data_IF_309325651632
#
_entry.id   IF_309325651632
#
_cell.length_a   1.000
_cell.length_b   1.000
_cell.length_c   1.000
_cell.angle_alpha   90.00
_cell.angle_beta   90.00
_cell.angle_gamma   90.00
#
_symmetry.space_group_name_H-M   'P 1'
#
loop_
_entity.id
_entity.type
_entity.pdbx_description
1 polymer ?
#
# COMPACT_ATOMS: atom_id res chain seq x y z
N UNK A 1 -21.54 -65.88 14.00
CA UNK A 1 -21.27 -65.19 12.38
C UNK A 1 -22.90 -64.63 12.22
N UNK A 2 -22.81 -62.77 12.10
CA UNK A 2 -23.80 -62.49 11.89
C UNK A 2 -23.90 -61.86 10.00
N UNK A 3 -24.69 -62.16 9.28
CA UNK A 3 -25.19 -61.77 7.80
C UNK A 3 -24.71 -60.71 7.59
N UNK A 4 -23.33 -60.33 6.73
CA UNK A 4 -23.21 -59.39 5.75
C UNK A 4 -24.05 -58.68 5.40
N UNK A 5 -24.84 -58.08 5.48
CA UNK A 5 -25.72 -56.57 4.57
C UNK A 5 -25.43 -56.20 3.67
N UNK A 6 -24.96 -56.55 2.95
CA UNK A 6 -23.93 -55.90 1.77
C UNK A 6 -25.66 -54.84 0.81
N UNK A 7 -25.29 -53.66 1.44
CA UNK A 7 -25.79 -52.53 0.76
C UNK A 7 -25.84 -52.76 -0.92
N UNK A 8 -27.20 -52.58 -1.83
CA UNK A 8 -26.92 -52.54 -3.29
C UNK A 8 -25.98 -51.47 -4.21
N UNK A 9 -25.02 -51.32 -4.59
CA UNK A 9 -24.52 -50.56 -5.07
C UNK A 9 -25.35 -49.61 -6.04
N UNK A 10 -25.66 -48.34 -5.51
CA UNK A 10 -26.25 -47.93 -6.01
C UNK A 10 -26.56 -47.19 -7.98
N UNK A 11 -26.32 -48.28 -8.90
CA UNK A 11 -26.11 -48.24 -10.60
C UNK A 11 -26.41 -46.48 -11.03
N UNK A 12 -25.48 -45.77 -11.30
CA UNK A 12 -25.50 -44.67 -11.86
C UNK A 12 -26.25 -44.87 -13.13
N UNK A 13 -27.49 -44.34 -13.69
CA UNK A 13 -27.97 -44.44 -15.05
C UNK A 13 -27.09 -43.41 -16.02
N UNK A 14 -26.92 -44.35 -17.02
CA UNK A 14 -26.40 -42.96 -18.29
C UNK A 14 -26.72 -41.45 -18.43
N UNK A 15 -28.10 -41.45 -18.29
CA UNK A 15 -28.53 -40.23 -18.34
C UNK A 15 -28.10 -39.94 -17.00
N UNK A 16 -27.87 -40.28 -15.75
CA UNK A 16 -27.55 -39.18 -14.42
C UNK A 16 -25.84 -38.89 -14.68
N UNK A 17 -25.35 -39.73 -15.19
CA UNK A 17 -23.81 -39.34 -15.38
C UNK A 17 -23.48 -38.38 -16.56
N UNK A 18 -24.18 -38.69 -17.38
CA UNK A 18 -24.30 -37.75 -18.63
C UNK A 18 -24.75 -36.11 -18.03
N UNK A 19 -25.45 -36.01 -17.41
CA UNK A 19 -25.95 -34.81 -16.81
C UNK A 19 -24.96 -34.29 -15.63
N UNK A 20 -24.43 -35.17 -14.68
CA UNK A 20 -23.44 -34.67 -13.73
C UNK A 20 -21.88 -34.31 -15.09
N UNK A 21 -21.86 -35.23 -15.35
CA UNK A 21 -20.60 -34.79 -16.31
C UNK A 21 -20.45 -33.48 -17.18
N UNK A 22 -22.11 -32.90 -17.62
CA UNK A 22 -22.43 -31.83 -18.25
C UNK A 22 -22.47 -30.55 -17.19
N UNK A 23 -22.91 -30.90 -16.15
CA UNK A 23 -22.81 -29.90 -14.70
C UNK A 23 -21.72 -29.85 -14.24
N UNK A 24 -20.42 -30.76 -14.30
CA UNK A 24 -18.95 -30.92 -13.46
C UNK A 24 -18.35 -30.10 -14.86
N UNK A 25 -18.74 -30.19 -16.11
CA UNK A 25 -17.93 -29.52 -17.21
C UNK A 25 -18.22 -28.09 -17.40
N UNK A 26 -19.63 -27.58 -17.29
CA UNK A 26 -20.46 -26.39 -17.10
C UNK A 26 -19.74 -25.56 -16.07
N UNK A 27 -19.36 -26.15 -15.08
CA UNK A 27 -19.21 -25.68 -13.60
C UNK A 27 -17.39 -25.31 -13.80
N UNK A 28 -16.78 -26.28 -14.51
CA UNK A 28 -14.71 -25.84 -14.79
C UNK A 28 -15.21 -24.26 -15.61
N UNK A 29 -16.03 -24.70 -16.85
CA UNK A 29 -16.12 -23.53 -17.76
C UNK A 29 -16.47 -21.96 -17.29
N UNK A 30 -17.26 -22.26 -15.90
CA UNK A 30 -17.62 -21.08 -15.11
C UNK A 30 -16.48 -20.42 -14.48
N UNK A 31 -15.61 -21.63 -13.75
CA UNK A 31 -14.85 -20.69 -13.08
C UNK A 31 -13.61 -19.14 -13.21
N UNK A 32 -12.93 -19.31 -14.58
CA UNK A 32 -12.45 -18.14 -15.14
C UNK A 32 -13.09 -16.68 -15.39
N UNK A 33 -14.22 -16.79 -15.85
CA UNK A 33 -15.51 -15.63 -16.08
C UNK A 33 -15.72 -15.57 -14.60
N UNK A 34 -16.39 -15.92 -13.50
CA UNK A 34 -16.22 -16.14 -12.65
C UNK A 34 -15.44 -15.30 -11.47
N UNK A 35 -13.91 -15.78 -11.25
CA UNK A 35 -12.87 -15.49 -10.81
C UNK A 35 -12.22 -14.18 -11.56
N UNK A 36 -12.47 -13.69 -13.02
CA UNK A 36 -12.08 -12.16 -13.54
C UNK A 36 -13.32 -11.19 -12.79
N UNK A 37 -14.88 -12.17 -12.46
CA UNK A 37 -16.20 -10.76 -12.32
C UNK A 37 -15.53 -10.74 -10.91
N UNK A 38 -15.05 -10.96 -10.13
CA UNK A 38 -14.41 -11.30 -8.25
C UNK A 38 -13.84 -10.00 -9.12
N UNK A 39 -12.50 -10.58 -9.40
CA UNK A 39 -10.96 -9.59 -9.66
C UNK A 39 -11.60 -8.35 -9.46
N UNK A 40 -12.53 -8.17 -11.02
CA UNK A 40 -12.66 -6.70 -11.89
C UNK A 40 -13.47 -5.89 -11.24
N UNK A 41 -14.54 -6.58 -10.32
CA UNK A 41 -15.27 -5.52 -9.60
C UNK A 41 -15.61 -5.67 -8.23
N UNK A 42 -15.67 -6.89 -7.76
CA UNK A 42 -15.52 -7.13 -6.21
C UNK A 42 -14.14 -7.02 -5.32
N UNK A 43 -12.79 -7.56 -5.48
CA UNK A 43 -11.97 -7.63 -4.94
C UNK A 43 -11.39 -6.50 -5.04
N UNK A 44 -11.18 -5.49 -5.99
CA UNK A 44 -10.74 -4.53 -6.21
C UNK A 44 -11.24 -3.22 -5.68
N UNK A 45 -12.68 -3.76 -5.14
CA UNK A 45 -13.03 -2.24 -4.17
C UNK A 45 -13.42 -3.09 -2.86
N UNK A 46 -12.74 -4.18 -2.29
CA UNK A 46 -12.93 -4.83 -1.60
C UNK A 46 -11.32 -4.63 0.04
N UNK A 47 -11.43 -2.93 0.07
CA UNK A 47 -10.89 -2.39 1.02
C UNK A 47 -10.57 -3.15 2.41
N UNK A 48 -9.16 -3.25 2.79
CA UNK A 48 -8.24 -4.56 3.90
C UNK A 48 -7.95 -3.26 4.49
N UNK A 49 -7.98 -3.03 6.02
CA UNK A 49 -7.37 -2.55 6.85
C UNK A 49 -6.69 -3.28 7.47
N UNK A 50 -5.00 -3.27 7.68
CA UNK A 50 -3.88 -3.93 8.20
C UNK A 50 -3.97 -3.04 9.14
N UNK A 51 -3.85 -3.60 10.20
CA UNK A 51 -2.73 -3.22 11.73
C UNK A 51 -1.73 -3.76 12.31
N UNK A 52 -0.85 -3.13 12.14
CA UNK A 52 0.40 -3.90 12.50
C UNK A 52 1.57 -2.67 13.41
N UNK A 53 1.73 -3.47 14.34
CA UNK A 53 2.86 -3.44 15.39
C UNK A 53 4.32 -3.46 14.73
N UNK A 54 4.85 -2.12 15.05
CA UNK A 54 6.57 -2.67 14.20
C UNK A 54 7.63 -1.98 15.64
N UNK A 55 8.28 -3.17 16.23
CA UNK A 55 9.16 -3.02 17.05
C UNK A 55 10.40 -2.22 16.68
N UNK A 56 10.55 -1.33 17.48
CA UNK A 56 11.77 -0.47 16.77
C UNK A 56 12.84 0.39 17.71
N UNK A 57 14.11 -0.55 18.23
CA UNK A 57 14.98 -0.33 19.19
C UNK A 57 15.55 1.38 19.72
N UNK A 58 15.44 2.08 18.50
CA UNK A 58 15.18 3.50 18.26
C UNK A 58 14.70 4.43 18.39
N UNK A 59 13.10 4.03 18.88
CA UNK A 59 12.09 4.85 18.86
C UNK A 59 12.30 5.97 20.26
N UNK A 60 12.00 6.77 19.86
CA UNK A 60 12.21 7.67 21.03
C UNK A 60 10.85 7.37 21.93
N UNK A 61 11.33 7.12 23.54
CA UNK A 61 9.87 7.15 24.36
C UNK A 61 8.95 7.83 24.16
N UNK A 62 8.36 9.04 24.09
CA UNK A 62 7.63 9.48 23.56
C UNK A 62 6.97 9.62 22.26
N UNK A 63 7.56 8.84 21.68
CA UNK A 63 6.61 8.12 20.35
C UNK A 63 6.40 6.89 20.63
N UNK A 64 6.78 5.96 21.70
CA UNK A 64 5.66 4.59 22.33
C UNK A 64 4.20 4.81 21.80
N UNK A 65 4.04 4.19 20.70
CA UNK A 65 2.27 3.34 20.39
C UNK A 65 1.39 4.62 19.62
N UNK A 66 2.82 5.53 18.65
CA UNK A 66 2.34 6.20 17.85
C UNK A 66 1.51 5.97 16.60
N UNK A 67 0.47 6.60 16.27
CA UNK A 67 -0.28 5.88 15.17
C UNK A 67 -0.33 6.27 13.45
N UNK A 68 0.51 5.63 12.82
CA UNK A 68 0.81 6.02 11.27
C UNK A 68 -0.36 5.79 10.42
N UNK A 69 -0.91 6.38 9.61
CA UNK A 69 -1.80 5.23 8.44
C UNK A 69 -0.82 5.74 7.43
N UNK A 70 -0.57 4.62 6.75
CA UNK A 70 -0.14 4.71 5.78
C UNK A 70 -1.09 4.28 4.50
N UNK A 71 -1.27 4.88 3.14
CA UNK A 71 -1.63 4.46 2.18
C UNK A 71 -0.81 4.93 0.90
N UNK A 72 -1.28 4.44 -0.19
CA UNK A 72 -0.02 4.54 -1.02
C UNK A 72 -1.07 4.70 -2.43
N UNK A 73 -0.82 4.81 -4.31
CA UNK A 73 -1.07 4.27 -5.31
C UNK A 73 -2.36 4.73 -5.12
N UNK A 74 -3.04 5.32 -4.63
CA UNK A 74 -4.84 5.53 -5.20
C UNK A 74 -4.81 5.78 -6.80
N UNK A 75 -3.69 6.47 -8.04
CA UNK A 75 -4.07 6.22 -9.26
C UNK A 75 -5.72 7.32 -9.51
N UNK A 76 -5.82 8.44 -8.94
CA UNK A 76 -6.83 9.19 -9.02
C UNK A 76 -6.60 9.52 -11.20
N UNK A 77 -7.69 9.10 -10.99
CA UNK A 77 -8.48 8.65 -13.22
C UNK A 77 -9.05 7.84 -13.58
N UNK A 78 -8.94 6.74 -14.55
CA UNK A 78 -10.29 6.12 -15.04
C UNK A 78 -10.89 4.96 -14.54
N UNK A 79 -9.79 4.71 -12.71
CA UNK A 79 -10.96 3.77 -12.57
C UNK A 79 -10.78 3.82 -11.13
N UNK A 80 -10.51 5.07 -10.22
CA UNK A 80 -10.67 6.02 -8.98
C UNK A 80 -11.02 6.81 -9.15
N UNK A 81 -12.17 7.53 -8.40
CA UNK A 81 -12.47 8.73 -8.40
C UNK A 81 -12.01 9.74 -7.18
N UNK A 82 -12.40 10.96 -6.99
CA UNK A 82 -12.47 12.10 -6.16
C UNK A 82 -13.53 11.64 -5.26
N UNK A 83 -14.80 11.33 -5.67
CA UNK A 83 -15.48 11.15 -4.54
C UNK A 83 -14.77 9.52 -3.97
N UNK A 84 -14.55 8.45 -4.27
CA UNK A 84 -13.34 7.02 -3.83
C UNK A 84 -12.67 7.91 -2.62
N UNK A 85 -11.87 8.74 -3.19
CA UNK A 85 -11.10 9.40 -2.54
C UNK A 85 -11.24 10.06 -1.27
N UNK A 86 -12.53 10.64 -1.41
CA UNK A 86 -13.07 10.97 -0.14
C UNK A 86 -14.00 10.20 1.00
N UNK A 87 -14.14 9.60 0.46
CA UNK A 87 -14.89 7.83 1.23
C UNK A 87 -13.90 7.21 2.18
N UNK A 88 -12.32 7.17 1.13
CA UNK A 88 -10.73 6.73 1.77
C UNK A 88 -10.61 7.98 2.85
N UNK A 89 -10.50 8.87 2.67
CA UNK A 89 -10.65 10.51 3.63
C UNK A 89 -11.33 10.22 5.12
N UNK A 90 -12.64 9.46 5.09
CA UNK A 90 -13.63 9.28 6.21
C UNK A 90 -13.28 7.94 6.72
N UNK A 91 -12.72 7.29 5.91
CA UNK A 91 -12.46 5.70 6.42
C UNK A 91 -10.80 6.10 7.64
N UNK A 92 -10.07 7.10 6.48
CA UNK A 92 -8.96 6.99 7.15
C UNK A 92 -9.17 8.23 8.62
N UNK A 93 -10.25 9.13 8.66
CA UNK A 93 -9.98 9.82 9.92
C UNK A 93 -11.29 8.98 10.72
N UNK A 94 -11.87 8.06 10.80
CA UNK A 94 -12.42 6.91 11.52
C UNK A 94 -11.31 6.00 12.12
N UNK A 95 -9.68 5.67 11.89
CA UNK A 95 -8.80 5.08 11.99
C UNK A 95 -8.04 6.11 13.45
N UNK A 96 -8.62 7.32 13.61
CA UNK A 96 -8.27 8.30 14.40
C UNK A 96 -6.50 8.52 14.14
N UNK A 97 -5.91 8.49 12.91
CA UNK A 97 -4.17 8.58 12.93
C UNK A 97 -3.60 9.32 13.98
N UNK A 98 -2.50 9.81 14.03
CA UNK A 98 -1.68 10.83 14.55
C UNK A 98 -0.81 11.45 13.62
N UNK A 99 -0.62 10.20 12.71
CA UNK A 99 0.44 10.95 11.74
C UNK A 99 -0.26 10.08 10.29
N UNK A 100 -0.64 10.87 9.13
CA UNK A 100 -0.59 10.25 7.52
C UNK A 100 0.80 10.80 6.83
N UNK A 101 1.16 9.20 6.13
CA UNK A 101 1.55 8.62 5.32
C UNK A 101 1.17 8.38 3.67
N UNK A 102 1.54 9.27 2.88
CA UNK A 102 1.10 8.88 1.35
C UNK A 102 2.46 8.57 0.50
N UNK A 103 2.53 7.50 0.28
CA UNK A 103 3.81 6.83 -0.10
C UNK A 103 3.64 6.91 -1.81
N UNK A 104 2.99 7.72 -2.42
CA UNK A 104 3.29 8.73 -3.87
C UNK A 104 2.31 7.55 -5.01
N UNK A 105 2.16 7.98 -5.84
CA UNK A 105 1.15 7.84 -6.76
C UNK A 105 0.00 8.44 -6.49
N UNK A 106 -0.65 9.37 -6.72
CA UNK A 106 -1.45 10.30 -6.32
C UNK A 106 -2.63 10.14 -7.58
N UNK A 107 -2.12 10.21 -8.94
CA UNK A 107 -2.80 10.04 -10.39
C UNK A 107 -2.19 9.46 -11.36
N UNK A 108 -2.84 8.48 -11.93
CA UNK A 108 -3.01 7.58 -12.74
C UNK A 108 -1.85 8.20 -14.29
N UNK A 109 -2.60 8.65 -14.72
CA UNK A 109 -1.53 9.54 -15.60
C UNK A 109 -1.25 11.58 -15.76
N UNK A 110 -2.89 11.77 -15.30
CA UNK A 110 -3.06 13.02 -15.01
C UNK A 110 -4.04 13.30 -14.19
N UNK A 111 -4.15 14.74 -13.46
CA UNK A 111 -4.94 15.29 -12.62
C UNK A 111 -6.60 15.43 -13.60
N UNK A 112 -6.78 15.64 -14.46
CA UNK A 112 -8.03 16.01 -15.40
C UNK A 112 -8.75 16.60 -14.57
N UNK A 113 -10.08 16.53 -14.82
CA UNK A 113 -10.98 17.71 -13.95
C UNK A 113 -11.18 17.98 -12.31
N UNK A 114 -10.86 16.56 -11.87
CA UNK A 114 -11.08 16.44 -10.63
C UNK A 114 -9.94 16.90 -9.55
N UNK A 115 -9.22 17.81 -10.06
CA UNK A 115 -7.99 18.22 -9.09
C UNK A 115 -8.55 19.00 -7.73
N UNK A 116 -9.82 19.78 -8.12
CA UNK A 116 -10.72 20.58 -7.03
C UNK A 116 -11.20 19.97 -5.92
N UNK A 117 -11.82 18.53 -6.02
CA UNK A 117 -12.35 17.33 -5.47
C UNK A 117 -11.46 17.06 -4.95
N UNK A 118 -9.77 16.58 -5.39
CA UNK A 118 -8.82 15.61 -5.00
C UNK A 118 -8.56 16.88 -3.63
N UNK A 119 -8.32 18.15 -3.72
CA UNK A 119 -7.51 18.66 -2.88
C UNK A 119 -8.56 19.13 -1.60
N UNK A 120 -10.41 18.50 -1.82
CA UNK A 120 -11.38 18.79 -0.89
C UNK A 120 -10.88 17.51 -0.23
N UNK A 121 -11.09 16.44 -0.57
CA UNK A 121 -10.62 15.15 -0.02
C UNK A 121 -9.44 15.06 0.98
N UNK A 122 -8.52 15.74 0.25
CA UNK A 122 -6.93 15.46 0.83
C UNK A 122 -7.19 16.24 2.31
N UNK A 123 -7.81 17.47 1.60
CA UNK A 123 -7.88 18.82 3.23
C UNK A 123 -8.64 17.75 4.26
N UNK A 124 -9.65 17.21 3.52
CA UNK A 124 -10.61 16.52 4.62
C UNK A 124 -9.66 15.23 5.73
N UNK A 125 -8.91 15.23 5.36
CA UNK A 125 -8.04 14.13 5.44
C UNK A 125 -7.22 14.24 7.53
N UNK A 126 -7.47 14.00 8.84
CA UNK A 126 -7.07 14.72 9.59
C UNK A 126 -5.85 13.69 10.23
N UNK A 127 -4.69 14.53 10.58
CA UNK A 127 -3.60 13.63 11.23
C UNK A 127 -2.99 15.02 12.48
N UNK A 128 -3.28 14.25 13.76
CA UNK A 128 -2.33 15.34 14.54
C UNK A 128 -1.24 16.11 14.39
N UNK A 129 -0.26 15.43 14.13
CA UNK A 129 1.41 15.86 13.99
C UNK A 129 1.34 15.63 12.68
N UNK A 130 0.70 15.57 11.63
CA UNK A 130 0.85 16.13 10.00
C UNK A 130 0.95 15.00 9.16
N UNK A 131 0.87 15.40 8.00
CA UNK A 131 0.25 14.65 6.74
C UNK A 131 1.85 14.91 6.18
N UNK A 132 2.13 13.49 5.61
CA UNK A 132 3.66 13.70 5.14
C UNK A 132 3.20 12.98 3.43
N UNK A 133 3.95 13.12 2.67
CA UNK A 133 3.87 12.92 1.16
C UNK A 133 5.54 12.87 0.23
N UNK A 134 5.21 11.86 -0.73
CA UNK A 134 6.67 11.60 -1.63
C UNK A 134 5.43 11.60 -2.84
N UNK A 135 6.40 11.86 -4.17
CA UNK A 135 5.72 11.33 -5.20
C UNK A 135 6.20 9.91 -6.00
N UNK A 136 5.29 9.46 -6.56
CA UNK A 136 5.51 8.45 -7.25
C UNK A 136 5.94 8.37 -8.65
N UNK A 137 5.70 7.16 -9.18
CA UNK A 137 6.40 7.59 -10.63
C UNK A 137 5.72 7.37 -11.63
N UNK A 138 4.07 7.69 -11.36
CA UNK A 138 3.03 8.29 -11.81
C UNK A 138 2.87 9.37 -12.18
N UNK A 139 3.14 10.28 -10.53
CA UNK A 139 2.78 11.92 -10.24
C UNK A 139 3.86 12.77 -11.19
N UNK A 140 5.20 11.95 -11.99
CA UNK A 140 5.92 12.80 -13.19
C UNK A 140 5.61 12.50 -14.30
N UNK A 141 4.34 11.69 -14.62
CA UNK A 141 4.04 12.08 -16.41
C UNK A 141 3.63 13.57 -16.94
N UNK A 142 2.94 13.71 -15.97
CA UNK A 142 2.02 15.58 -16.61
C UNK A 142 3.01 16.54 -15.85
N UNK A 143 3.88 16.22 -15.24
CA UNK A 143 4.28 17.40 -15.03
C UNK A 143 4.03 17.48 -13.15
N UNK A 144 5.32 16.69 -12.35
CA UNK A 144 5.39 16.66 -10.80
C UNK A 144 5.14 17.83 -9.87
N UNK A 145 5.20 18.93 -10.68
CA UNK A 145 4.91 20.26 -9.59
C UNK A 145 3.29 20.53 -9.50
N UNK A 146 2.32 19.98 -10.31
CA UNK A 146 1.33 19.67 -10.27
C UNK A 146 0.67 19.19 -9.07
N UNK A 147 1.03 17.82 -9.09
CA UNK A 147 0.52 16.76 -7.96
C UNK A 147 1.42 17.49 -7.01
N UNK A 148 2.48 17.75 -6.55
CA UNK A 148 2.98 18.49 -4.99
C UNK A 148 2.42 19.74 -4.84
N UNK A 149 1.44 20.28 -5.84
CA UNK A 149 0.64 21.73 -5.34
C UNK A 149 -0.18 20.65 -5.28
N UNK A 150 -1.41 20.21 -5.37
CA UNK A 150 -2.48 19.59 -5.12
C UNK A 150 -2.22 19.03 -4.01
N UNK A 151 -0.92 18.16 -3.50
CA UNK A 151 -0.90 17.04 -2.24
C UNK A 151 -0.61 18.89 -0.84
N UNK A 152 -0.05 20.01 -1.68
CA UNK A 152 0.44 20.71 -0.49
C UNK A 152 -0.80 21.56 -0.24
N UNK A 153 -2.24 21.59 -1.19
CA UNK A 153 -2.85 22.56 -1.28
C UNK A 153 -3.82 21.39 -0.41
N UNK A 154 -4.11 20.23 -0.37
CA UNK A 154 -4.46 19.19 0.30
C UNK A 154 -3.97 19.13 2.23
N UNK A 155 -2.80 19.82 2.37
CA UNK A 155 -2.10 19.66 3.80
C UNK A 155 -1.44 19.11 4.35
N UNK A 156 -1.18 18.42 2.81
CA UNK A 156 0.24 16.85 3.26
C UNK A 156 1.67 17.93 2.77
N UNK A 157 2.70 17.71 3.62
CA UNK A 157 3.72 18.33 3.26
C UNK A 157 4.86 17.42 2.70
N UNK A 158 5.15 18.24 1.18
CA UNK A 158 5.82 17.16 0.56
C UNK A 158 7.33 17.27 0.57
N UNK A 159 7.55 15.74 0.71
CA UNK A 159 9.22 15.61 0.94
C UNK A 159 9.82 15.34 0.07
N UNK A 160 10.49 16.00 -1.18
CA UNK A 160 11.30 15.67 -1.95
C UNK A 160 12.62 15.97 -1.68
N UNK A 161 13.24 14.74 -1.43
CA UNK A 161 14.63 14.65 -0.63
C UNK A 161 15.06 15.89 0.56
N UNK A 162 13.81 15.53 1.30
CA UNK A 162 13.46 17.10 2.56
C UNK A 162 13.43 15.94 3.84
N UNK A 163 13.01 16.68 4.50
CA UNK A 163 12.61 16.11 5.88
C UNK A 163 12.08 17.24 7.26
N UNK A 164 11.22 16.27 7.79
CA UNK A 164 10.34 16.90 8.68
C UNK A 164 10.30 16.86 10.10
N UNK A 165 10.59 17.54 10.99
CA UNK A 165 10.64 16.64 12.50
C UNK A 165 9.04 16.73 12.49
N UNK A 166 8.64 15.93 13.44
CA UNK A 166 7.80 15.72 13.98
C UNK A 166 8.18 15.50 16.03
N UNK A 167 7.13 16.43 16.80
CA UNK A 167 7.40 15.97 18.18
C UNK A 167 6.16 15.84 18.81
N UNK A 168 6.56 14.69 19.79
CA UNK A 168 5.08 13.92 20.76
C UNK A 168 5.73 14.33 21.95
N UNK A 169 4.97 14.64 22.95
CA UNK A 169 5.92 14.35 24.23
C UNK A 169 7.32 14.86 25.07
N UNK A 170 7.82 16.13 24.14
CA UNK A 170 9.04 16.07 24.29
C UNK A 170 10.21 15.86 23.61
N UNK A 171 9.81 14.72 22.90
CA UNK A 171 10.62 13.58 22.20
C UNK A 171 10.62 13.54 20.43
N UNK A 172 11.31 14.14 19.74
CA UNK A 172 11.33 14.36 18.41
C UNK A 172 11.90 12.91 17.81
N UNK A 173 11.02 12.70 16.38
CA UNK A 173 11.65 11.68 15.02
C UNK A 173 12.05 12.76 14.21
N UNK A 174 12.43 12.28 12.86
CA UNK A 174 12.52 12.73 11.45
C UNK A 174 11.56 12.10 10.76
N UNK A 175 10.71 12.36 9.86
CA UNK A 175 10.17 12.15 8.91
C UNK A 175 10.56 12.62 7.25
N UNK A 176 11.25 11.77 7.04
CA UNK A 176 11.84 11.80 5.97
C UNK A 176 11.42 11.21 4.46
N UNK A 177 11.11 12.18 2.95
CA UNK A 177 11.33 11.82 2.01
C UNK A 177 12.01 11.41 0.34
N UNK A 178 12.29 10.59 0.11
CA UNK A 178 13.41 10.89 -1.30
C UNK A 178 12.15 10.59 -2.64
N UNK A 179 12.96 11.17 -3.59
CA UNK A 179 12.10 11.14 -4.82
C UNK A 179 12.29 9.63 -5.48
N UNK A 180 11.40 9.48 -6.58
CA UNK A 180 11.02 8.30 -7.18
C UNK A 180 11.74 7.97 -7.40
N UNK A 181 12.28 6.11 -7.30
CA UNK A 181 13.50 5.71 -8.40
C UNK A 181 13.60 6.02 -9.77
N UNK A 182 12.32 5.39 -10.28
CA UNK A 182 12.05 5.40 -11.85
C UNK A 182 12.43 6.80 -12.47
N UNK A 183 11.23 7.74 -12.53
CA UNK A 183 11.42 9.39 -12.68
C UNK A 183 11.83 10.05 -12.16
N UNK A 184 12.02 10.29 -10.44
CA UNK A 184 12.86 11.39 -9.82
C UNK A 184 14.43 11.20 -9.78
N UNK A 185 14.72 11.73 -9.02
CA UNK A 185 16.51 11.53 -8.39
C UNK A 185 16.72 11.57 -7.04
N UNK A 186 16.07 10.42 -6.38
CA UNK A 186 16.88 10.12 -4.97
C UNK A 186 17.80 10.65 -4.56
N UNK A 187 18.17 11.38 -3.11
CA UNK A 187 19.12 11.76 -2.56
C UNK A 187 18.94 11.67 -0.93
N UNK A 188 19.30 10.32 -0.72
CA UNK A 188 19.10 10.21 0.84
C UNK A 188 19.80 10.98 1.97
N UNK A 189 21.31 11.67 1.27
CA UNK A 189 22.10 12.68 1.98
C UNK A 189 21.32 14.01 2.22
N UNK A 190 20.82 14.35 1.45
CA UNK A 190 19.98 15.68 1.33
C UNK A 190 18.65 15.15 2.31
N UNK A 191 18.16 14.32 1.77
CA UNK A 191 16.71 13.69 2.86
C UNK A 191 16.97 13.44 4.67
N UNK A 192 18.75 13.12 4.61
CA UNK A 192 18.91 13.14 6.25
C UNK A 192 19.43 14.28 6.52
N UNK A 193 19.97 15.47 5.79
CA UNK A 193 21.09 16.59 6.53
C UNK A 193 21.08 17.13 7.45
N UNK A 194 19.77 16.89 8.32
CA UNK A 194 20.21 17.19 9.92
C UNK A 194 19.53 16.51 11.04
N UNK A 195 20.05 15.42 10.20
CA UNK A 195 19.51 13.95 11.33
C UNK A 195 20.99 13.89 11.77
N UNK A 196 21.47 13.74 13.66
CA UNK A 196 22.45 13.35 14.28
C UNK A 196 22.23 11.84 14.60
N UNK A 197 23.18 11.36 14.46
CA UNK A 197 23.26 9.69 14.56
C UNK A 197 22.54 9.01 15.55
N UNK A 198 22.15 9.75 16.57
CA UNK A 198 20.64 8.96 17.58
C UNK A 198 19.78 9.07 16.97
N UNK A 199 19.41 9.74 16.25
CA UNK A 199 17.75 10.26 15.94
C UNK A 199 17.10 9.37 15.02
N UNK A 200 16.02 9.03 15.40
CA UNK A 200 15.09 8.03 14.81
C UNK A 200 14.50 8.49 13.27
N UNK A 201 14.57 8.06 12.46
CA UNK A 201 14.34 8.31 11.09
C UNK A 201 13.26 7.45 10.67
N UNK A 202 12.30 8.05 10.17
CA UNK A 202 11.45 7.16 9.46
C UNK A 202 11.38 7.87 7.94
N UNK A 203 11.75 7.00 6.78
CA UNK A 203 12.12 7.40 5.51
C UNK A 203 10.74 6.92 4.70
N UNK A 204 9.75 7.93 3.73
CA UNK A 204 9.12 7.61 3.07
C UNK A 204 9.86 7.59 1.32
N UNK A 205 9.81 6.39 0.93
CA UNK A 205 10.31 6.23 -0.71
C UNK A 205 9.17 5.33 -1.15
N UNK A 206 8.79 5.87 -2.73
CA UNK A 206 8.02 5.39 -3.36
C UNK A 206 7.88 3.64 -3.69
N UNK A 207 9.27 3.80 -4.40
CA UNK A 207 9.77 2.11 -4.60
C UNK A 207 10.50 1.60 -3.48
N UNK A 208 9.94 0.42 -3.39
CA UNK A 208 10.78 -0.20 -2.09
C UNK A 208 11.71 -0.77 -2.05
N UNK A 209 12.43 -1.26 -3.33
CA UNK A 209 13.41 -1.54 -3.65
C UNK A 209 14.40 -0.80 -2.84
N UNK A 210 14.00 0.93 -2.75
CA UNK A 210 15.09 1.69 -1.95
C UNK A 210 15.78 1.58 -0.88
N UNK A 211 14.78 0.34 -0.21
CA UNK A 211 15.71 -0.20 1.25
C UNK A 211 16.89 -0.90 1.14
N UNK A 212 17.24 -1.03 0.09
CA UNK A 212 19.18 -1.84 0.05
C UNK A 212 19.80 -0.11 0.14
N UNK A 213 19.09 1.00 -0.34
CA UNK A 213 20.06 2.23 0.08
C UNK A 213 19.77 2.66 1.03
N UNK A 214 18.92 2.72 1.81
CA UNK A 214 18.12 3.33 2.89
C UNK A 214 19.50 2.38 4.33
N UNK A 215 19.30 0.79 3.96
CA UNK A 215 19.91 -0.02 5.00
C UNK A 215 21.76 0.64 4.65
N UNK A 216 22.03 1.36 4.14
CA UNK A 216 23.42 2.31 3.88
C UNK A 216 23.76 3.08 4.87
N UNK A 217 22.54 4.08 4.77
CA UNK A 217 22.15 5.11 5.86
C UNK A 217 21.63 4.59 7.73
N UNK A 218 21.14 6.21 7.98
CA UNK A 218 20.73 6.17 9.36
C UNK A 218 19.04 6.29 9.44
N UNK A 219 18.60 5.04 8.52
CA UNK A 219 17.28 4.88 8.56
C UNK A 219 16.76 4.03 9.46
N UNK A 220 16.02 3.71 10.70
CA UNK A 220 14.80 3.04 11.49
C UNK A 220 13.89 1.89 10.65
N UNK A 221 12.94 2.87 9.76
CA UNK A 221 11.84 2.28 9.30
C UNK A 221 12.28 3.43 7.95
N UNK A 222 11.64 2.12 6.47
CA UNK A 222 10.79 2.82 5.52
C UNK A 222 9.69 2.60 5.10
N UNK A 223 8.82 3.24 4.66
CA UNK A 223 7.50 2.75 4.79
C UNK A 223 6.96 3.01 2.53
N UNK A 224 6.85 2.06 2.18
CA UNK A 224 6.71 2.17 0.45
C UNK A 224 5.48 1.90 0.17
N UNK A 225 5.11 2.18 -1.40
CA UNK A 225 4.28 1.56 -2.04
C UNK A 225 5.00 0.98 -3.56
N UNK A 226 4.18 1.20 -4.23
CA UNK A 226 4.42 1.10 -6.00
C UNK A 226 4.30 -0.31 -6.17
N UNK A 227 4.54 -1.35 -5.63
CA UNK A 227 4.26 -2.46 -6.10
C UNK A 227 3.42 -3.18 -6.63
N UNK A 228 2.01 -2.75 -6.19
CA UNK A 228 0.76 -2.93 -5.96
C UNK A 228 0.68 -4.08 -5.28
N UNK A 229 1.51 -4.81 -4.52
CA UNK A 229 1.60 -5.92 -4.02
C UNK A 229 1.82 -7.35 -5.42
N UNK A 230 1.99 -7.07 -6.38
CA UNK A 230 1.72 -7.63 -7.84
C UNK A 230 0.07 -7.29 -8.54
N UNK A 231 -0.83 -7.16 -7.79
CA UNK A 231 -1.87 -6.92 -8.38
C UNK A 231 -2.94 -8.35 -8.29
N UNK A 232 -2.78 -9.40 -8.81
CA UNK A 232 -2.70 -10.40 -9.73
C UNK A 232 -1.93 -11.58 -8.65
N UNK A 233 -1.99 -12.47 -7.51
CA UNK A 233 -1.79 -13.41 -6.82
C UNK A 233 -2.16 -14.87 -7.84
N UNK A 234 -1.25 -16.01 -7.62
CA UNK A 234 -1.51 -17.20 -8.03
C UNK A 234 -1.39 -17.73 -6.53
N UNK A 235 -2.38 -18.65 -6.34
CA UNK A 235 -2.41 -19.65 -4.74
C UNK A 235 -0.69 -20.48 -4.82
N UNK A 236 -0.27 -20.00 -3.44
CA UNK A 236 1.25 -20.89 -3.82
C UNK A 236 2.43 -20.07 -5.02
N UNK A 237 2.25 -19.85 -5.91
CA UNK A 237 3.60 -18.84 -6.81
C UNK A 237 3.52 -17.71 -6.29
N UNK A 238 2.51 -17.19 -5.67
CA UNK A 238 2.35 -15.73 -5.24
C UNK A 238 2.08 -14.67 -6.18
N UNK A 239 3.04 -13.61 -6.11
CA UNK A 239 2.69 -12.37 -7.30
C UNK A 239 2.78 -12.68 -9.03
N UNK A 240 2.53 -11.93 -10.26
CA UNK A 240 2.80 -12.98 -11.29
C UNK A 240 3.78 -12.11 -11.87
N UNK A 241 3.33 -10.90 -11.72
CA UNK A 241 4.31 -9.23 -12.30
C UNK A 241 4.05 -8.02 -11.07
N UNK A 242 5.25 -7.41 -10.99
CA UNK A 242 5.88 -6.29 -10.40
C UNK A 242 6.27 -5.45 -11.24
N UNK A 243 6.34 -3.98 -10.78
CA UNK A 243 7.28 -3.24 -11.44
C UNK A 243 8.36 -3.13 -11.46
N UNK A 244 9.43 -2.06 -12.05
CA UNK A 244 10.95 -2.03 -11.66
C UNK A 244 11.31 -1.21 -10.21
N UNK A 245 11.64 -1.94 -9.58
CA UNK A 245 12.40 -1.46 -8.27
C UNK A 245 10.78 -1.81 -7.00
N UNK A 246 10.14 -2.43 -7.90
CA UNK A 246 9.12 -3.59 -6.62
C UNK A 246 9.29 -4.80 -6.74
N UNK A 247 10.48 -5.08 -6.52
CA UNK A 247 10.66 -6.83 -7.01
C UNK A 247 11.13 -7.34 -6.08
N UNK A 248 12.51 -6.75 -4.98
CA UNK A 248 12.84 -7.76 -4.29
C UNK A 248 11.85 -7.44 -3.09
N UNK A 249 11.30 -6.07 -2.53
CA UNK A 249 10.34 -5.95 -1.44
C UNK A 249 9.10 -5.85 -1.95
N UNK A 250 7.94 -7.05 -2.08
CA UNK A 250 6.55 -6.96 -2.79
C UNK A 250 5.16 -6.36 -2.09
N UNK A 251 5.01 -7.09 -0.68
CA UNK A 251 4.36 -6.16 -0.03
C UNK A 251 4.96 -6.93 1.46
N UNK A 252 4.23 -6.07 2.44
CA UNK A 252 4.31 -6.64 3.73
C UNK A 252 5.40 -5.87 4.52
N UNK A 253 5.62 -6.59 5.72
CA UNK A 253 6.65 -6.34 6.41
C UNK A 253 8.09 -7.05 6.41
N UNK A 254 9.29 -6.15 6.49
CA UNK A 254 10.58 -6.93 6.11
C UNK A 254 11.74 -6.15 7.42
N UNK A 255 12.73 -6.95 7.55
CA UNK A 255 13.70 -6.81 8.61
C UNK A 255 15.14 -7.10 7.87
N UNK A 256 15.66 -5.64 7.96
CA UNK A 256 17.02 -5.89 7.00
C UNK A 256 18.35 -5.62 8.14
N UNK A 257 19.00 -5.71 7.56
CA UNK A 257 20.70 -5.71 8.27
C UNK A 257 20.44 -6.22 9.87
N UNK A 258 20.35 -7.10 10.08
CA UNK A 258 20.18 -7.63 11.52
C UNK A 258 19.50 -6.84 12.52
N UNK A 259 18.33 -6.21 12.08
CA UNK A 259 17.16 -5.83 12.24
C UNK A 259 17.40 -3.85 12.39
N UNK A 260 18.60 -3.35 11.79
CA UNK A 260 19.03 -1.86 11.59
C UNK A 260 17.41 -1.29 11.17
N UNK A 261 16.98 -2.17 10.01
CA UNK A 261 15.88 -1.10 9.29
C UNK A 261 14.76 -2.02 8.89
N UNK A 262 13.55 -1.17 9.58
CA UNK A 262 12.21 -2.33 9.58
C UNK A 262 11.71 -1.74 8.06
N UNK A 263 10.90 -2.39 6.74
CA UNK A 263 10.61 -1.84 5.73
C UNK A 263 9.06 -2.00 5.93
N UNK A 264 8.25 -1.48 5.48
CA UNK A 264 6.68 -2.01 5.07
C UNK A 264 6.24 -1.76 3.96
N UNK A 265 5.99 -2.50 2.79
CA UNK A 265 5.54 -2.09 1.54
C UNK A 265 4.00 -2.06 1.45
N UNK A 266 3.32 -1.20 1.60
CA UNK A 266 1.85 -1.25 1.60
C UNK A 266 1.25 -1.45 -0.57
N UNK A 267 0.45 -2.44 -0.45
CA UNK A 267 -0.52 -2.99 -1.48
C UNK A 267 -1.07 -1.85 -2.50
N UNK A 268 -1.06 -0.76 -1.74
CA UNK A 268 -1.79 0.63 -2.77
C UNK A 268 -3.40 0.06 -2.81
N UNK A 269 -4.07 1.62 -2.94
CA UNK A 269 -5.36 1.74 -2.75
C UNK A 269 -6.29 1.21 -4.24
N UNK A 270 -5.79 2.09 -5.04
CA UNK A 270 -5.96 1.91 -6.74
C UNK A 270 -5.47 0.97 -7.59
N UNK A 271 -6.02 0.91 -8.94
CA UNK A 271 -4.90 -0.21 -9.22
C UNK A 271 -4.32 0.45 -10.58
N UNK A 272 -3.09 -0.53 -11.46
CA UNK A 272 -2.46 0.21 -12.30
C UNK A 272 -2.60 -1.03 -13.63
N UNK A 273 -2.67 -0.27 -14.83
CA UNK A 273 -2.53 -0.57 -16.35
C UNK A 273 -4.29 -1.48 -16.19
N UNK A 274 -4.38 -2.33 -15.57
CA UNK A 274 -5.33 -3.46 -15.87
C UNK A 274 -6.17 -3.10 -14.38
N UNK A 275 -7.85 -3.09 -14.19
CA UNK A 275 -8.84 -2.71 -13.19
C UNK A 275 -8.53 -3.99 -12.22
N UNK A 276 -8.16 -5.30 -12.36
CA UNK A 276 -7.95 -5.97 -11.64
C UNK A 276 -7.24 -6.78 -10.20
N UNK A 277 -7.80 -6.80 -9.18
CA UNK A 277 -6.99 -7.79 -8.44
C UNK A 277 -7.42 -9.10 -7.83
N UNK A 278 -6.68 -9.97 -7.57
CA UNK A 278 -6.86 -11.35 -7.41
C UNK A 278 -6.06 -11.80 -6.37
N UNK A 279 -6.42 -12.01 -5.44
CA UNK A 279 -5.79 -12.67 -3.81
C UNK A 279 -4.69 -11.32 -3.49
N UNK A 280 -5.14 -10.32 -3.56
CA UNK A 280 -4.44 -8.82 -3.38
C UNK A 280 -5.13 -7.74 -3.05
N UNK A 281 -6.01 -7.83 -2.25
CA UNK A 281 -6.90 -6.47 -2.31
C UNK A 281 -6.04 -5.30 -1.91
N UNK A 282 -7.26 -4.31 -2.28
CA UNK A 282 -6.18 -2.47 -1.73
C UNK A 282 -6.19 -2.52 -0.27
N UNK A 283 -4.88 -2.02 -0.02
CA UNK A 283 -4.74 -1.60 1.59
C UNK A 283 -4.57 -0.56 2.00
N UNK A 284 -5.11 -0.34 3.19
CA UNK A 284 -5.37 1.13 4.27
C UNK A 284 -4.39 0.33 5.40
N UNK A 285 -3.04 0.52 6.04
CA UNK A 285 -2.20 0.12 6.92
C UNK A 285 -2.61 1.53 7.96
N UNK A 286 -2.42 0.68 9.15
CA UNK A 286 -2.30 1.27 10.63
C UNK A 286 -1.51 0.68 11.53
N UNK A 287 -0.19 1.50 11.27
CA UNK A 287 1.04 1.23 12.06
C UNK A 287 0.76 2.01 13.37
N UNK A 288 1.87 1.02 14.51
CA UNK A 288 1.60 1.39 15.82
C UNK A 288 2.83 1.01 16.00
N UNK A 289 3.90 2.01 16.12
CA UNK A 289 5.45 2.55 16.40
C UNK A 289 5.42 1.58 18.08
N UNK A 290 6.12 0.91 18.11
CA UNK A 290 6.54 0.18 19.70
C UNK A 290 8.15 0.69 19.79
N UNK A 291 8.09 0.62 21.01
CA UNK A 291 9.73 0.80 21.35
C UNK A 291 10.31 -0.60 21.73
N UNK A 292 11.24 -1.13 21.57
CA UNK A 292 11.53 -2.71 21.11
C UNK A 292 12.27 -3.20 22.82
#
# INVERSE_FOLDING_TARGET
>A
MEPNTSKPKRKISRRSFLKKAALTAAGIMAIPPTAYGYARYAERKWLEINEVNLSLPRLPQGMDGIRIVQFSDVHLGFHYDAGELFQLAETINGLQPEIICFTGDLVDYAIGRDGGRCVEALTAMKAKFGKFSVLGNHDYYNGPSKVTELLTKGGFRMLRNDLAAVERSGNSMWVAGVEDMWMGKPDIKKATRLTKPDDFVLLIAHCPDFADVALEHQVDLQLSGHSHGGQVRIPLLGHVVTPKFGKKYVIGQYTLGDGKLQLYVNRGIGVSQHPIRFLCRPELTVLTLRQA
#
